data_IF_365311767264
#
_entry.id   IF_365311767264
#
_cell.length_a   1.000
_cell.length_b   1.000
_cell.length_c   1.000
_cell.angle_alpha   90.00
_cell.angle_beta   90.00
_cell.angle_gamma   90.00
#
_symmetry.space_group_name_H-M   'P 1'
#
loop_
_entity.id
_entity.type
_entity.pdbx_description
1 polymer ?
#
# COMPACT_ATOMS: atom_id res chain seq x y z
N UNK A 1 9.71 -13.34 13.97
CA UNK A 1 8.20 -12.56 13.75
C UNK A 1 9.08 -11.06 13.41
N UNK A 2 8.02 -10.05 12.63
CA UNK A 2 8.52 -8.77 12.18
C UNK A 2 7.89 -7.47 13.14
N UNK A 3 7.26 -8.05 14.50
CA UNK A 3 6.99 -6.84 15.21
C UNK A 3 8.55 -6.82 16.00
N UNK A 4 8.75 -5.67 15.85
CA UNK A 4 9.76 -5.08 17.27
C UNK A 4 9.98 -5.36 18.27
N UNK A 5 7.93 -5.37 18.75
CA UNK A 5 7.39 -5.08 20.12
C UNK A 5 7.46 -6.45 20.79
N UNK A 6 7.72 -7.73 19.67
CA UNK A 6 7.21 -9.41 20.55
C UNK A 6 8.03 -9.53 21.28
N UNK A 7 9.32 -8.87 21.61
CA UNK A 7 9.95 -9.04 22.99
C UNK A 7 9.90 -8.52 24.51
N UNK A 8 8.79 -7.61 23.86
CA UNK A 8 8.66 -7.24 25.53
C UNK A 8 7.39 -7.51 25.73
N UNK A 9 6.77 -8.57 25.09
CA UNK A 9 5.59 -9.41 25.14
C UNK A 9 5.80 -10.60 25.68
N UNK A 10 7.67 -11.12 26.03
CA UNK A 10 7.51 -12.24 26.48
C UNK A 10 8.44 -12.56 27.79
N UNK A 11 7.56 -13.65 28.88
CA UNK A 11 8.13 -13.93 29.76
C UNK A 11 9.41 -14.14 30.57
N UNK A 12 9.94 -13.43 31.38
CA UNK A 12 11.77 -13.19 31.28
C UNK A 12 11.69 -14.41 31.55
N UNK A 13 11.38 -15.84 31.72
CA UNK A 13 12.03 -17.05 31.70
C UNK A 13 12.38 -17.27 30.28
N UNK A 14 11.32 -17.13 29.48
CA UNK A 14 11.75 -17.12 27.96
C UNK A 14 12.59 -16.18 27.17
N UNK A 15 12.47 -15.10 27.72
CA UNK A 15 13.82 -14.45 27.19
C UNK A 15 15.38 -14.72 27.70
N UNK A 16 15.06 -15.56 28.75
CA UNK A 16 16.51 -16.04 29.65
C UNK A 16 17.25 -17.04 28.52
N UNK A 17 16.58 -17.71 28.36
CA UNK A 17 16.49 -19.53 27.56
C UNK A 17 16.93 -18.70 26.41
N UNK A 18 16.29 -17.73 25.73
CA UNK A 18 16.80 -17.66 24.02
C UNK A 18 17.53 -16.77 24.05
N UNK A 19 18.97 -17.39 23.94
CA UNK A 19 20.46 -16.65 23.68
C UNK A 19 20.29 -16.32 22.12
N UNK A 20 19.41 -15.47 22.16
CA UNK A 20 19.11 -14.27 20.69
C UNK A 20 20.55 -13.60 20.03
N UNK A 21 21.08 -13.71 19.16
CA UNK A 21 21.81 -13.01 18.53
C UNK A 21 20.71 -12.31 17.13
N UNK A 22 20.12 -11.21 18.07
CA UNK A 22 19.17 -10.39 17.02
C UNK A 22 19.63 -10.17 15.83
N UNK A 23 19.38 -10.81 14.82
CA UNK A 23 19.54 -9.98 13.28
C UNK A 23 18.20 -9.15 12.82
N UNK A 24 18.98 -7.68 13.17
CA UNK A 24 18.12 -6.62 12.31
C UNK A 24 17.75 -6.44 10.58
N UNK A 25 17.42 -6.30 10.45
CA UNK A 25 17.01 -5.90 8.70
C UNK A 25 16.09 -4.74 9.00
N UNK A 26 17.17 -3.66 8.99
CA UNK A 26 16.79 -2.29 8.59
C UNK A 26 16.22 -2.42 7.09
N UNK A 27 15.34 -1.37 7.06
CA UNK A 27 14.65 -0.69 5.51
C UNK A 27 16.06 -0.26 4.64
N UNK A 28 15.32 -0.95 3.44
CA UNK A 28 16.82 -0.60 2.40
C UNK A 28 16.93 0.68 2.23
N UNK A 29 18.03 1.13 1.82
CA UNK A 29 18.48 2.71 1.18
C UNK A 29 18.56 2.78 -0.36
N UNK A 30 18.36 4.06 -0.87
CA UNK A 30 17.73 4.18 -2.17
C UNK A 30 19.05 3.21 -3.20
N UNK A 31 20.39 3.39 -2.93
CA UNK A 31 21.53 2.81 -3.62
C UNK A 31 21.21 0.95 -3.29
N UNK A 32 20.99 0.99 -1.94
CA UNK A 32 20.49 -0.88 -1.59
C UNK A 32 19.55 -1.44 -3.08
N UNK A 33 18.39 -0.91 -2.69
CA UNK A 33 17.25 -0.89 -3.88
C UNK A 33 17.40 -1.05 -5.37
N UNK A 34 18.51 0.36 -5.79
CA UNK A 34 18.76 -0.15 -6.83
C UNK A 34 20.20 -1.37 -7.03
N UNK A 35 20.76 -1.52 -5.98
CA UNK A 35 21.64 -2.87 -6.91
C UNK A 35 20.40 -4.04 -6.74
N UNK A 36 19.57 -4.38 -6.07
CA UNK A 36 18.85 -5.25 -5.89
C UNK A 36 17.91 -5.01 -7.09
N UNK A 37 17.61 -4.27 -7.78
CA UNK A 37 16.47 -4.23 -9.01
C UNK A 37 17.61 -4.05 -10.02
N UNK A 38 18.77 -3.98 -10.50
CA UNK A 38 20.23 -4.19 -11.34
C UNK A 38 20.27 -6.19 -11.02
N UNK A 39 20.78 -6.24 -10.22
CA UNK A 39 20.95 -7.91 -10.21
C UNK A 39 19.32 -8.51 -10.70
N UNK A 40 18.29 -8.17 -10.79
CA UNK A 40 17.15 -8.66 -10.84
C UNK A 40 16.65 -8.44 -12.16
N UNK A 41 16.74 -7.22 -12.91
CA UNK A 41 16.82 -6.81 -14.25
C UNK A 41 17.89 -7.29 -15.31
N UNK A 42 19.03 -7.50 -14.93
CA UNK A 42 19.72 -8.72 -15.64
C UNK A 42 19.64 -10.09 -16.03
N UNK A 43 18.83 -10.63 -15.39
CA UNK A 43 17.93 -11.68 -15.57
C UNK A 43 16.73 -12.10 -16.18
N UNK A 44 15.68 -10.86 -15.52
CA UNK A 44 14.02 -10.50 -16.17
C UNK A 44 14.32 -9.41 -17.21
N UNK A 45 15.00 -8.46 -18.10
CA UNK A 45 15.14 -7.86 -19.38
C UNK A 45 16.27 -8.42 -19.75
N UNK A 46 15.90 -7.81 -21.50
CA UNK A 46 16.73 -8.26 -22.73
C UNK A 46 17.54 -6.96 -22.25
N UNK A 47 19.31 -7.41 -22.68
CA UNK A 47 20.13 -6.16 -22.95
C UNK A 47 19.02 -4.90 -23.38
N UNK A 48 19.45 -3.43 -23.04
CA UNK A 48 19.03 -2.49 -23.79
C UNK A 48 17.56 -2.16 -23.87
N UNK A 49 16.60 -3.36 -22.93
CA UNK A 49 15.16 -3.12 -22.59
C UNK A 49 14.42 -1.89 -21.53
N UNK A 50 15.31 -1.44 -20.77
CA UNK A 50 15.19 -0.54 -19.93
C UNK A 50 16.51 0.53 -20.20
N UNK A 51 15.76 2.23 -19.98
CA UNK A 51 16.73 3.10 -20.04
C UNK A 51 17.04 3.64 -19.00
N UNK A 52 18.43 4.13 -19.29
CA UNK A 52 19.22 4.63 -17.81
C UNK A 52 18.19 5.33 -16.52
N UNK A 53 17.53 5.71 -16.45
CA UNK A 53 16.26 6.60 -15.76
C UNK A 53 15.60 5.61 -14.64
N UNK A 54 15.11 4.48 -15.69
CA UNK A 54 14.07 3.14 -15.04
C UNK A 54 14.44 3.11 -13.69
N UNK A 55 15.50 1.82 -13.42
CA UNK A 55 15.74 1.34 -12.23
C UNK A 55 16.36 2.35 -10.84
N UNK A 56 16.87 3.50 -11.02
CA UNK A 56 17.20 4.79 -10.46
C UNK A 56 15.81 5.27 -9.54
N UNK A 57 14.66 5.27 -11.05
CA UNK A 57 12.99 5.71 -10.16
C UNK A 57 12.53 4.52 -9.70
N UNK A 58 12.61 3.16 -10.20
CA UNK A 58 12.06 2.25 -9.40
C UNK A 58 12.66 2.11 -7.56
N UNK A 59 14.07 2.40 -7.24
CA UNK A 59 14.73 2.60 -6.22
C UNK A 59 14.20 3.76 -5.52
N UNK A 60 14.15 4.72 -5.83
CA UNK A 60 13.50 6.09 -5.34
C UNK A 60 12.60 5.94 -4.83
N UNK A 61 11.34 5.40 -5.45
CA UNK A 61 9.95 5.06 -5.26
C UNK A 61 9.93 4.00 -4.18
N UNK A 62 10.49 2.75 -4.34
CA UNK A 62 10.94 1.84 -3.11
C UNK A 62 11.30 2.60 -2.19
N UNK A 63 12.50 3.74 -1.91
CA UNK A 63 12.49 4.14 -0.66
C UNK A 63 11.78 5.03 0.03
N UNK A 64 10.97 5.95 -0.82
CA UNK A 64 10.03 6.74 -0.27
C UNK A 64 8.74 5.71 0.55
N UNK A 65 8.63 4.92 -0.06
CA UNK A 65 7.61 3.48 0.35
C UNK A 65 8.03 2.74 1.29
N UNK A 66 9.16 3.50 2.70
CA UNK A 66 9.69 2.86 3.62
C UNK A 66 10.51 1.84 3.56
N UNK A 67 11.54 1.70 2.15
CA UNK A 67 12.70 0.71 1.92
C UNK A 67 12.09 -0.78 2.07
N UNK A 68 10.48 -1.34 1.12
CA UNK A 68 10.30 -2.14 0.67
C UNK A 68 10.99 -2.64 -0.89
N UNK A 69 11.89 -3.50 -0.63
CA UNK A 69 12.52 -4.20 -1.83
C UNK A 69 11.53 -5.38 -2.65
N UNK A 70 10.45 -5.55 -2.43
CA UNK A 70 9.41 -6.10 -2.99
C UNK A 70 8.71 -5.26 -3.68
N UNK A 71 8.24 -4.07 -3.11
CA UNK A 71 7.30 -2.65 -4.13
C UNK A 71 7.86 -2.63 -5.16
N UNK A 72 9.33 -1.84 -4.99
CA UNK A 72 10.45 -1.41 -5.85
C UNK A 72 10.36 -2.53 -7.13
N UNK A 73 10.63 -3.83 -6.35
CA UNK A 73 11.03 -5.40 -7.62
C UNK A 73 9.37 -5.16 -9.02
N UNK A 74 8.15 -5.14 -7.43
CA UNK A 74 6.93 -5.35 -8.18
C UNK A 74 6.63 -4.00 -9.39
N UNK A 75 7.05 -2.93 -8.31
CA UNK A 75 6.78 -1.68 -9.78
C UNK A 75 8.18 -2.03 -10.69
N UNK A 76 9.17 -2.31 -10.97
CA UNK A 76 9.77 -2.42 -12.17
C UNK A 76 9.32 -3.92 -12.86
N UNK A 77 8.60 -4.78 -12.64
CA UNK A 77 8.21 -5.70 -14.00
C UNK A 77 6.95 -4.83 -13.90
N UNK A 78 5.80 -4.00 -13.29
CA UNK A 78 4.57 -3.43 -13.86
C UNK A 78 5.02 -2.65 -14.58
N UNK A 79 5.77 -1.65 -14.82
CA UNK A 79 6.51 -0.99 -15.86
C UNK A 79 6.79 -1.61 -17.34
N UNK A 80 7.45 -3.01 -17.12
CA UNK A 80 7.97 -3.78 -17.81
C UNK A 80 6.94 -4.64 -18.65
N UNK A 81 5.64 -4.94 -17.84
CA UNK A 81 4.75 -5.38 -18.71
C UNK A 81 3.90 -4.59 -19.56
N UNK A 82 3.99 -2.79 -18.77
CA UNK A 82 3.07 -1.79 -19.59
C UNK A 82 3.49 -1.76 -21.13
N UNK A 83 4.99 -1.42 -20.82
CA UNK A 83 6.32 -1.64 -21.75
C UNK A 83 5.63 -2.63 -23.28
N UNK A 84 5.96 -3.98 -22.58
CA UNK A 84 5.66 -5.14 -23.49
C UNK A 84 4.19 -5.03 -24.13
N UNK A 85 2.72 -4.56 -23.21
CA UNK A 85 1.35 -4.65 -23.67
C UNK A 85 1.21 -3.59 -25.22
N UNK A 86 2.41 -2.15 -24.82
CA UNK A 86 2.19 -1.14 -25.38
C UNK A 86 2.98 -1.42 -27.06
N UNK A 87 3.88 -2.38 -27.19
CA UNK A 87 4.99 -3.01 -27.84
C UNK A 87 6.17 -1.97 -28.16
N UNK A 88 6.39 -1.06 -26.58
CA UNK A 88 7.49 -0.38 -26.78
C UNK A 88 8.64 -1.12 -26.68
N UNK A 89 9.97 -0.33 -27.81
CA UNK A 89 11.24 -0.87 -27.37
C UNK A 89 11.87 -1.06 -26.72
N UNK A 90 11.65 -0.29 -25.66
CA UNK A 90 12.28 -0.19 -23.62
C UNK A 90 11.02 0.39 -22.98
N UNK A 91 11.43 0.18 -21.97
CA UNK A 91 10.67 0.16 -20.44
C UNK A 91 11.17 1.86 -20.27
N UNK A 92 10.36 2.70 -20.13
CA UNK A 92 11.25 4.32 -19.72
C UNK A 92 10.69 4.65 -18.21
N UNK A 93 11.30 5.87 -17.91
CA UNK A 93 10.23 6.91 -16.70
C UNK A 93 8.88 6.55 -16.54
N UNK A 94 8.17 7.29 -17.67
CA UNK A 94 6.58 7.37 -17.58
C UNK A 94 5.83 6.15 -17.93
N UNK A 95 6.67 4.69 -18.29
CA UNK A 95 5.74 3.18 -17.69
C UNK A 95 6.20 3.12 -16.29
N UNK A 96 6.99 3.65 -15.49
CA UNK A 96 7.15 2.97 -14.06
C UNK A 96 6.23 4.23 -13.34
N UNK A 97 6.03 5.56 -13.88
CA UNK A 97 4.88 6.65 -13.30
C UNK A 97 3.42 5.90 -12.99
N UNK A 98 3.25 5.54 -14.32
CA UNK A 98 1.92 4.96 -14.92
C UNK A 98 1.95 3.45 -14.43
N UNK A 99 2.79 2.74 -14.21
CA UNK A 99 2.62 1.75 -13.34
C UNK A 99 2.37 1.62 -11.78
N UNK A 100 3.14 3.07 -11.09
CA UNK A 100 3.01 3.25 -9.55
C UNK A 100 1.64 3.97 -9.89
N UNK A 101 0.50 4.42 -10.42
CA UNK A 101 -0.66 4.98 -10.42
C UNK A 101 -1.59 3.46 -10.61
N UNK A 102 -1.58 3.01 -11.31
CA UNK A 102 -1.90 1.81 -11.57
C UNK A 102 -2.04 0.59 -9.92
N UNK A 103 -0.51 0.65 -9.26
CA UNK A 103 -0.26 -0.04 -8.00
C UNK A 103 -1.49 0.68 -6.83
N UNK A 104 -1.15 1.76 -6.60
CA UNK A 104 -1.71 2.26 -5.47
C UNK A 104 -3.17 2.71 -5.77
N UNK A 105 -3.72 2.47 -7.44
CA UNK A 105 -5.19 2.59 -7.56
C UNK A 105 -5.67 0.93 -7.23
N UNK A 106 -4.87 0.20 -7.75
CA UNK A 106 -5.12 -1.21 -7.28
C UNK A 106 -4.98 -1.54 -5.93
N UNK A 107 -4.22 -1.55 -5.02
CA UNK A 107 -4.04 -1.31 -3.22
C UNK A 107 -5.35 -0.59 -2.88
N UNK A 108 -5.61 0.51 -3.32
CA UNK A 108 -6.65 1.37 -3.05
C UNK A 108 -8.10 0.69 -3.10
N UNK A 109 -8.33 -0.24 -4.22
CA UNK A 109 -9.46 -1.27 -4.32
C UNK A 109 -8.97 -2.86 -3.92
N UNK A 110 -8.20 -2.62 -3.85
CA UNK A 110 -8.23 -3.90 -2.83
C UNK A 110 -8.54 -3.63 -0.99
N UNK A 111 -7.82 -2.66 -0.56
CA UNK A 111 -8.45 -2.47 0.71
C UNK A 111 -9.57 -2.19 0.76
N UNK A 112 -10.47 -1.30 -0.08
CA UNK A 112 -11.79 -0.95 0.03
C UNK A 112 -12.67 -2.60 -0.16
N UNK A 113 -12.08 -3.73 -0.76
CA UNK A 113 -12.83 -4.98 -0.82
C UNK A 113 -12.66 -5.56 0.05
N UNK A 114 -11.66 -5.71 1.14
CA UNK A 114 -11.28 -6.36 2.29
C UNK A 114 -12.44 -5.92 3.57
N UNK A 115 -12.38 -4.12 3.34
CA UNK A 115 -13.45 -3.77 4.44
C UNK A 115 -14.94 -4.88 4.42
N UNK A 116 -15.64 -4.54 5.35
CA UNK A 116 -16.51 -5.22 5.77
C UNK A 116 -18.15 -4.23 5.49
N UNK A 117 -18.98 -4.70 5.07
CA UNK A 117 -19.90 -3.88 4.82
C UNK A 117 -20.31 -2.56 5.70
N UNK A 118 -20.15 -2.43 6.27
CA UNK A 118 -20.07 -1.42 7.65
C UNK A 118 -19.25 -0.44 7.43
N UNK A 119 -17.50 -0.66 6.65
CA UNK A 119 -17.24 -0.13 6.80
C UNK A 119 -16.99 0.72 5.32
N UNK A 120 -17.39 0.03 4.56
CA UNK A 120 -17.94 0.88 3.32
C UNK A 120 -18.44 1.54 3.30
N UNK A 121 -19.79 0.93 3.72
CA UNK A 121 -20.72 2.67 4.29
C UNK A 121 -20.74 3.50 4.47
N UNK A 122 -19.44 3.25 5.54
CA UNK A 122 -18.98 4.24 6.41
C UNK A 122 -18.06 5.13 5.59
N UNK A 123 -17.08 4.38 4.38
CA UNK A 123 -16.09 5.42 3.52
C UNK A 123 -17.57 5.88 2.85
N UNK A 124 -18.48 5.07 2.19
CA UNK A 124 -19.59 5.28 1.48
C UNK A 124 -20.12 6.90 1.72
N UNK A 125 -20.53 6.95 2.72
CA UNK A 125 -21.18 8.07 3.81
C UNK A 125 -20.27 9.59 3.44
N UNK A 126 -18.73 9.13 3.80
CA UNK A 126 -17.72 10.14 3.86
C UNK A 126 -17.51 10.55 2.39
N UNK A 127 -17.38 9.62 1.21
CA UNK A 127 -16.89 10.34 -0.24
C UNK A 127 -18.39 10.83 -0.54
N UNK A 128 -19.56 11.03 -0.46
CA UNK A 128 -20.92 11.17 -1.01
C UNK A 128 -20.77 12.44 -0.37
N UNK A 129 -20.51 13.00 1.34
CA UNK A 129 -20.46 14.55 2.00
C UNK A 129 -19.35 15.02 0.91
N UNK A 130 -17.78 14.37 0.86
CA UNK A 130 -17.02 15.16 -0.16
C UNK A 130 -17.64 15.20 -1.35
N UNK A 131 -18.25 14.47 -2.23
CA UNK A 131 -18.48 14.86 -3.63
C UNK A 131 -19.88 16.10 -3.28
N UNK A 132 -20.78 16.15 -2.26
CA UNK A 132 -21.23 17.68 -2.16
C UNK A 132 -20.62 18.66 -1.60
N UNK A 133 -19.18 19.12 -1.86
CA UNK A 133 -18.08 20.09 -0.88
C UNK A 133 -18.59 20.28 0.81
N UNK A 134 -19.14 19.04 1.12
CA UNK A 134 -19.79 19.40 2.50
C UNK A 134 -18.86 18.37 3.76
N UNK A 135 -17.23 18.41 3.43
CA UNK A 135 -16.36 17.97 3.89
C UNK A 135 -15.68 19.33 4.24
N UNK A 136 -14.82 19.67 5.40
CA UNK A 136 -14.44 18.41 6.76
C UNK A 136 -15.80 18.57 7.57
N UNK A 137 -16.13 17.49 7.98
CA UNK A 137 -17.74 17.25 8.35
C UNK A 137 -17.29 16.35 9.94
N UNK A 138 -18.27 16.84 10.72
CA UNK A 138 -18.18 16.64 11.94
C UNK A 138 -18.59 15.20 12.00
N UNK A 139 -18.14 14.15 13.38
CA UNK A 139 -18.51 12.97 13.10
C UNK A 139 -19.99 12.52 13.32
N UNK A 140 -20.61 13.23 13.77
CA UNK A 140 -22.08 12.90 13.69
C UNK A 140 -22.68 13.47 12.28
N UNK A 141 -22.73 14.41 11.75
CA UNK A 141 -23.02 14.05 10.15
C UNK A 141 -22.45 13.14 9.22
N UNK A 142 -21.34 13.07 9.79
CA UNK A 142 -20.94 11.15 8.54
C UNK A 142 -21.71 10.22 9.24
N UNK A 143 -22.23 9.99 10.57
CA UNK A 143 -23.22 9.26 11.16
C UNK A 143 -24.22 9.04 10.83
N UNK A 144 -24.96 10.19 10.80
CA UNK A 144 -26.47 10.50 9.97
C UNK A 144 -25.92 10.42 8.75
N UNK A 145 -25.13 10.66 7.73
CA UNK A 145 -24.91 9.78 6.28
C UNK A 145 -25.37 8.61 6.01
N UNK A 146 -23.97 7.67 7.36
CA UNK A 146 -24.03 6.48 7.36
C UNK A 146 -25.09 5.94 7.64
N UNK A 147 -26.41 6.47 8.53
CA UNK A 147 -27.65 5.59 8.54
C UNK A 147 -28.31 5.73 7.72
N UNK A 148 -28.54 7.01 7.01
CA UNK A 148 -29.63 7.01 5.83
C UNK A 148 -28.93 5.88 4.93
N UNK A 149 -27.51 5.55 4.34
CA UNK A 149 -27.18 4.65 4.12
C UNK A 149 -27.36 3.13 3.88
N UNK A 150 -27.30 2.74 5.49
CA UNK A 150 -27.80 1.58 6.12
C UNK A 150 -29.43 1.23 6.26
N UNK A 151 -29.87 2.12 5.84
CA UNK A 151 -31.82 2.19 6.04
C UNK A 151 -32.40 1.86 4.35
N UNK A 152 -31.11 2.77 3.20
CA UNK A 152 -31.28 2.43 2.24
C UNK A 152 -30.64 0.88 1.48
N UNK A 153 -29.68 0.10 2.37
CA UNK A 153 -29.24 -0.87 2.31
C UNK A 153 -30.08 -2.08 2.75
N UNK A 154 -30.99 -1.63 3.46
CA UNK A 154 -31.83 -3.18 4.42
C UNK A 154 -30.94 -3.41 5.78
N UNK A 155 -29.77 -2.40 6.15
CA UNK A 155 -29.19 -2.93 7.08
C UNK A 155 -29.44 -1.68 8.48
N UNK A 156 -29.31 -2.89 9.72
CA UNK A 156 -29.21 -2.37 10.78
C UNK A 156 -28.00 -1.52 11.12
N UNK A 157 -28.24 0.35 11.32
CA UNK A 157 -26.80 0.40 11.67
C UNK A 157 -26.01 0.66 12.69
N UNK A 158 -24.88 0.29 13.07
CA UNK A 158 -23.77 0.37 13.85
C UNK A 158 -23.97 1.40 14.80
N UNK A 159 -23.68 1.44 16.33
CA UNK A 159 -23.60 2.58 16.93
C UNK A 159 -22.67 3.57 16.23
N UNK A 160 -22.88 5.09 16.90
CA UNK A 160 -21.70 5.86 16.35
C UNK A 160 -20.55 5.48 17.14
N UNK A 161 -20.34 4.78 18.24
CA UNK A 161 -18.64 4.60 18.80
C UNK A 161 -18.20 3.75 18.08
N UNK A 162 -19.08 2.67 17.08
CA UNK A 162 -18.50 1.55 16.15
C UNK A 162 -18.25 2.09 15.31
N UNK A 163 -18.92 2.74 14.36
CA UNK A 163 -19.08 3.48 12.95
C UNK A 163 -17.68 4.44 13.16
N UNK A 164 -17.35 5.19 14.26
CA UNK A 164 -16.03 5.87 14.77
C UNK A 164 -14.84 4.89 14.61
N UNK A 165 -14.54 3.99 15.08
CA UNK A 165 -13.70 3.40 15.15
C UNK A 165 -13.13 2.41 13.58
N UNK A 166 -14.09 2.53 12.65
CA UNK A 166 -14.04 2.13 11.22
C UNK A 166 -13.32 3.49 10.51
N UNK A 167 -13.22 4.65 11.15
CA UNK A 167 -12.50 5.71 10.64
C UNK A 167 -11.04 5.95 11.04
N UNK A 168 -10.86 5.41 12.64
CA UNK A 168 -9.23 5.30 13.59
C UNK A 168 -8.61 3.97 12.94
N UNK A 169 -9.21 2.94 12.47
CA UNK A 169 -8.86 1.69 12.04
C UNK A 169 -8.10 1.99 10.35
#
# INVERSE_FOLDING_TARGET
>A
SNDSTFREQLDAKVQSSLCETEISFPPYGTEELQKVLEQRADIAFHQSALEEGVIPLCAALGRQDGGDARRAITLLRKAGDLARTENAESVTTDHVERAQEKLEAQQSMDIMRDLTEHEQLTLYALTTLAAEESTPARSRVVYQRYKELCEYRGRDPRTARRMRSFLSD
#
